data_IF_129636347118
#
_entry.id   IF_129636347118
#
_cell.length_a   1.000
_cell.length_b   1.000
_cell.length_c   1.000
_cell.angle_alpha   90.00
_cell.angle_beta   90.00
_cell.angle_gamma   90.00
#
_symmetry.space_group_name_H-M   'P 1'
#
loop_
_entity.id
_entity.type
_entity.pdbx_description
1 polymer ?
#
# COMPACT_ATOMS: atom_id res chain seq x y z
N UNK A 1 -17.66 4.92 -10.21
CA UNK A 1 -17.31 3.94 -9.67
C UNK A 1 -15.68 4.44 -9.38
N UNK A 2 -15.43 3.88 -8.11
CA UNK A 2 -13.93 3.81 -7.65
C UNK A 2 -12.65 3.15 -8.28
N UNK A 3 -11.69 3.85 -9.32
CA UNK A 3 -10.76 2.87 -9.79
C UNK A 3 -9.45 3.16 -9.00
N UNK A 4 -8.22 2.02 -9.08
CA UNK A 4 -7.52 1.66 -8.00
C UNK A 4 -6.29 2.04 -8.90
N UNK A 5 -4.78 2.72 -8.47
CA UNK A 5 -3.32 2.31 -9.02
C UNK A 5 -2.66 1.14 -7.85
N UNK A 6 -1.83 0.62 -8.35
CA UNK A 6 -0.98 0.03 -7.30
C UNK A 6 0.52 0.73 -7.55
N UNK A 7 0.69 1.09 -6.38
CA UNK A 7 2.49 1.80 -6.87
C UNK A 7 3.50 0.84 -5.98
N UNK A 8 4.21 0.70 -5.74
CA UNK A 8 5.33 0.34 -5.46
C UNK A 8 6.58 1.32 -4.64
N UNK A 9 6.78 1.23 -3.65
CA UNK A 9 8.31 2.41 -3.06
C UNK A 9 9.34 1.26 -3.09
N UNK A 10 10.51 1.89 -3.55
CA UNK A 10 11.56 0.89 -3.17
C UNK A 10 12.48 2.13 -2.99
N UNK A 11 13.66 1.61 -2.24
CA UNK A 11 14.98 2.71 -1.84
C UNK A 11 14.16 4.66 -2.15
N UNK A 12 12.72 4.29 -1.98
CA UNK A 12 12.83 6.09 -1.91
C UNK A 12 12.20 6.31 -3.15
N UNK A 13 11.85 5.81 -4.01
CA UNK A 13 11.49 5.68 -5.38
C UNK A 13 10.20 5.54 -5.52
N UNK A 14 9.38 5.88 -6.06
CA UNK A 14 8.13 5.13 -5.92
C UNK A 14 7.58 5.24 -7.58
N UNK A 15 7.01 3.94 -8.07
CA UNK A 15 6.71 3.28 -9.28
C UNK A 15 5.26 2.77 -9.24
N UNK A 16 4.57 3.48 -10.48
CA UNK A 16 3.85 2.33 -10.82
C UNK A 16 3.37 0.95 -11.27
N UNK A 17 2.55 0.47 -10.64
CA UNK A 17 2.60 -1.13 -10.97
C UNK A 17 1.40 -1.54 -12.15
N UNK A 18 0.26 -1.07 -11.68
CA UNK A 18 -0.91 -1.59 -12.10
C UNK A 18 -1.88 -0.47 -12.26
N UNK A 19 -2.20 -0.38 -12.94
CA UNK A 19 -3.80 0.79 -13.06
C UNK A 19 -5.12 0.65 -13.21
N UNK A 20 -5.64 1.34 -12.75
CA UNK A 20 -7.32 1.55 -12.98
C UNK A 20 -7.98 -0.01 -12.85
N UNK A 21 -7.43 -0.57 -11.41
CA UNK A 21 -8.58 -1.94 -10.96
C UNK A 21 -9.71 -1.50 -10.33
N UNK A 22 -9.81 -2.35 -10.00
CA UNK A 22 -11.35 -2.21 -8.91
C UNK A 22 -10.74 -2.99 -7.68
N UNK A 23 -11.61 -2.30 -6.87
CA UNK A 23 -11.03 -2.44 -5.29
C UNK A 23 -10.39 -3.80 -4.76
N UNK A 24 -11.23 -5.02 -5.13
CA UNK A 24 -10.92 -6.03 -5.47
C UNK A 24 -9.85 -6.61 -6.07
N UNK A 25 -9.83 -6.34 -7.41
CA UNK A 25 -8.47 -6.48 -8.10
C UNK A 25 -7.71 -6.03 -7.04
N UNK A 26 -7.24 -4.79 -6.72
CA UNK A 26 -6.33 -3.65 -5.92
C UNK A 26 -5.60 -4.52 -4.99
N UNK A 27 -6.92 -4.94 -4.02
CA UNK A 27 -6.67 -5.76 -2.71
C UNK A 27 -5.99 -7.03 -2.90
N UNK A 28 -5.97 -7.85 -3.57
CA UNK A 28 -6.26 -9.46 -3.78
C UNK A 28 -4.32 -8.84 -4.71
N UNK A 29 -4.06 -7.85 -5.85
CA UNK A 29 -2.80 -7.47 -6.09
C UNK A 29 -1.80 -7.56 -5.07
N UNK A 30 -2.43 -6.48 -4.47
CA UNK A 30 -1.33 -6.14 -2.99
C UNK A 30 -1.05 -7.01 -2.13
N UNK A 31 -1.86 -7.96 -1.99
CA UNK A 31 -1.57 -8.88 -0.91
C UNK A 31 -0.61 -10.30 -1.71
N UNK A 32 -0.72 -10.22 -3.03
CA UNK A 32 0.12 -10.94 -3.68
C UNK A 32 1.47 -10.88 -3.84
N UNK A 33 1.48 -9.39 -4.22
CA UNK A 33 2.81 -8.76 -4.91
C UNK A 33 3.33 -8.16 -3.70
N UNK A 34 3.41 -8.17 -1.72
CA UNK A 34 3.40 -7.71 -1.06
C UNK A 34 3.84 -9.00 -0.24
N UNK A 35 3.56 -10.70 -0.53
CA UNK A 35 3.94 -11.40 -0.65
C UNK A 35 5.38 -12.17 -1.94
N UNK A 36 5.21 -11.69 -2.70
CA UNK A 36 6.61 -11.98 -3.63
C UNK A 36 7.30 -11.35 -2.84
N UNK A 37 7.74 -9.58 -2.91
CA UNK A 37 8.37 -8.67 -2.45
C UNK A 37 9.18 -8.72 -1.25
N UNK A 38 10.30 -9.51 -1.47
CA UNK A 38 11.29 -9.15 -0.64
C UNK A 38 11.93 -8.21 0.34
N UNK A 39 11.83 -6.92 -0.95
CA UNK A 39 12.51 -5.54 -0.95
C UNK A 39 11.36 -4.42 -1.24
N UNK A 40 10.82 -3.40 -0.41
CA UNK A 40 9.91 -2.74 -0.73
C UNK A 40 8.81 -2.65 -0.31
N UNK A 41 7.93 -1.58 -0.48
CA UNK A 41 5.97 -1.61 0.14
C UNK A 41 5.23 -1.42 -1.43
N UNK A 42 4.18 -2.38 -1.62
CA UNK A 42 3.32 -2.37 -2.28
C UNK A 42 2.44 -1.58 -1.66
N UNK A 43 1.30 -0.83 -2.11
CA UNK A 43 0.15 -0.65 -1.89
C UNK A 43 -0.48 0.20 -3.10
N UNK A 44 -1.81 0.75 -2.75
CA UNK A 44 -2.47 0.88 -3.68
C UNK A 44 -3.01 2.16 -3.38
N UNK A 45 -3.69 3.25 -4.18
CA UNK A 45 -4.12 4.35 -4.09
C UNK A 45 -5.95 4.44 -5.43
N UNK A 46 -6.88 4.72 -4.09
CA UNK A 46 -7.77 5.07 -5.16
C UNK A 46 -7.93 6.45 -5.55
N UNK A 47 -7.89 6.54 -6.73
CA UNK A 47 -8.62 7.25 -7.76
C UNK A 47 -9.50 8.15 -7.84
N UNK A 48 -9.69 8.95 -7.27
CA UNK A 48 -10.95 9.36 -7.22
C UNK A 48 -11.02 10.54 -8.51
N UNK A 49 -11.91 10.21 -9.24
CA UNK A 49 -12.25 11.18 -10.82
C UNK A 49 -12.75 12.29 -10.20
N UNK A 50 -11.97 13.30 -9.81
CA UNK A 50 -12.18 14.47 -10.16
C UNK A 50 -12.89 14.94 -10.92
N UNK A 51 -13.94 14.80 -11.46
CA UNK A 51 -14.61 15.67 -12.77
C UNK A 51 -14.37 16.98 -12.38
N UNK A 52 -13.11 17.75 -13.27
CA UNK A 52 -12.37 19.03 -14.12
C UNK A 52 -12.49 20.16 -12.23
N UNK A 53 -11.27 19.65 -12.19
CA UNK A 53 -9.80 20.40 -11.76
C UNK A 53 -10.24 20.29 -10.28
N UNK A 54 -8.53 20.63 -10.03
CA UNK A 54 -8.06 21.06 -8.59
C UNK A 54 -7.99 19.85 -7.33
N UNK A 55 -6.85 19.60 -7.73
CA UNK A 55 -6.07 19.42 -6.12
C UNK A 55 -5.97 17.86 -6.03
N UNK A 56 -5.65 16.76 -5.92
CA UNK A 56 -5.81 15.45 -5.19
C UNK A 56 -5.26 15.51 -3.62
N UNK A 57 -6.40 15.58 -2.66
CA UNK A 57 -5.49 15.61 -1.50
C UNK A 57 -5.24 14.15 -0.83
N UNK A 58 -3.93 13.85 -0.71
CA UNK A 58 -3.00 12.93 -0.19
C UNK A 58 -3.61 12.41 0.98
N UNK A 59 -4.72 11.98 1.59
CA UNK A 59 -4.90 11.56 2.97
C UNK A 59 -4.09 10.10 3.10
N UNK A 60 -2.86 10.38 4.00
CA UNK A 60 -1.72 9.32 4.31
C UNK A 60 -2.61 8.79 5.25
N UNK A 61 -3.22 7.62 5.40
CA UNK A 61 -3.48 6.15 6.58
C UNK A 61 -2.42 5.43 7.26
N UNK A 62 -1.81 6.19 8.04
CA UNK A 62 -0.77 5.97 8.83
C UNK A 62 -1.08 4.81 9.53
N UNK A 63 -1.14 3.24 8.70
CA UNK A 63 -0.95 2.00 10.08
C UNK A 63 -0.18 2.30 11.19
N UNK A 64 -0.60 1.90 12.26
CA UNK A 64 -0.02 1.89 13.93
C UNK A 64 0.93 0.68 13.89
N UNK A 65 2.14 0.98 13.71
CA UNK A 65 2.97 -0.42 14.25
C UNK A 65 2.38 -1.54 15.86
N UNK A 66 1.94 -2.21 15.28
CA UNK A 66 1.97 -3.57 16.12
C UNK A 66 2.86 -3.75 16.98
N UNK A 67 3.01 -3.23 18.31
CA UNK A 67 4.20 -3.37 19.73
C UNK A 67 4.17 -5.10 19.77
N UNK A 68 5.47 -5.44 18.83
CA UNK A 68 5.94 -6.50 18.68
C UNK A 68 7.59 -5.86 19.81
N UNK A 69 7.50 -6.30 20.72
CA UNK A 69 8.59 -7.46 21.29
C UNK A 69 8.68 -7.21 22.92
N UNK A 70 8.77 -8.18 23.52
CA UNK A 70 9.84 -9.39 23.82
C UNK A 70 9.63 -10.78 24.85
N UNK A 71 9.71 -12.07 24.16
CA UNK A 71 9.72 -13.02 25.26
C UNK A 71 11.25 -13.02 25.80
N UNK A 72 12.05 -12.55 27.07
CA UNK A 72 13.15 -13.23 27.48
C UNK A 72 12.96 -13.15 28.54
N UNK A 73 14.04 -14.00 29.31
CA UNK A 73 14.67 -14.18 30.96
C UNK A 73 13.58 -15.65 31.92
N UNK A 74 14.10 -16.76 32.12
CA UNK A 74 15.44 -17.31 32.11
C UNK A 74 14.98 -19.01 32.73
N UNK A 75 16.16 -19.44 32.29
CA UNK A 75 15.83 -21.26 33.25
C UNK A 75 16.79 -20.87 34.17
N UNK A 76 16.50 -21.21 35.53
CA UNK A 76 16.81 -21.64 36.37
C UNK A 76 16.20 -22.17 38.00
#
# INVERSE_FOLDING_TARGET
MSRYDILMRLHGEISLVIANLNEEEADDNVKTLNQLSNEGEVYYKQLTLEEKGSKASVQQFTHNPVSAITHHDTLS
#
